data_IF_110325110314
#
_entry.id   IF_110325110314
#
_cell.length_a   1.000
_cell.length_b   1.000
_cell.length_c   1.000
_cell.angle_alpha   90.00
_cell.angle_beta   90.00
_cell.angle_gamma   90.00
#
_symmetry.space_group_name_H-M   'P 1'
#
loop_
_entity.id
_entity.type
_entity.pdbx_description
1 polymer ?
#
# COMPACT_ATOMS: atom_id res chain seq x y z
N UNK A 1 33.84 -36.69 65.19
CA UNK A 1 32.46 -36.86 64.85
C UNK A 1 32.20 -34.91 64.05
N UNK A 2 32.53 -35.68 62.40
CA UNK A 2 31.99 -34.15 61.66
C UNK A 2 30.94 -34.26 60.96
N UNK A 3 30.06 -33.96 61.03
CA UNK A 3 29.25 -33.93 60.22
C UNK A 3 28.95 -33.03 58.83
N UNK A 4 28.94 -33.59 57.73
CA UNK A 4 29.27 -32.73 56.39
C UNK A 4 27.63 -32.32 55.95
N UNK A 5 27.30 -31.33 55.84
CA UNK A 5 26.27 -30.99 55.34
C UNK A 5 26.47 -30.43 54.36
N UNK A 6 26.24 -31.44 52.82
CA UNK A 6 26.28 -31.25 51.41
C UNK A 6 24.57 -30.18 51.17
N UNK A 7 25.21 -28.82 50.43
CA UNK A 7 23.94 -28.12 50.07
C UNK A 7 24.17 -28.53 48.79
N UNK A 8 22.79 -29.11 48.45
CA UNK A 8 21.92 -29.15 46.95
C UNK A 8 21.71 -28.00 46.22
N UNK A 9 22.82 -27.17 45.62
CA UNK A 9 22.30 -26.01 44.75
C UNK A 9 20.66 -26.83 44.22
N UNK A 10 19.55 -25.80 44.31
CA UNK A 10 18.46 -26.30 43.03
C UNK A 10 19.16 -25.27 41.93
N UNK A 11 19.13 -26.65 40.95
CA UNK A 11 19.26 -25.80 39.13
C UNK A 11 18.43 -25.07 39.24
N UNK A 12 19.07 -24.13 38.43
CA UNK A 12 18.55 -23.81 38.18
C UNK A 12 17.44 -24.11 36.54
N UNK A 13 16.24 -24.59 36.72
CA UNK A 13 15.74 -24.56 35.58
C UNK A 13 16.22 -23.84 34.48
N UNK A 14 16.71 -24.02 33.34
CA UNK A 14 16.99 -23.61 32.22
C UNK A 14 14.92 -23.71 32.05
N UNK A 15 14.88 -21.79 31.87
CA UNK A 15 14.24 -21.82 31.07
C UNK A 15 14.18 -21.70 29.40
N UNK A 16 14.28 -22.29 29.37
CA UNK A 16 14.42 -22.86 27.59
C UNK A 16 13.61 -21.80 27.04
N UNK A 17 14.04 -20.27 27.12
CA UNK A 17 13.64 -19.45 26.10
C UNK A 17 13.88 -20.28 24.88
N UNK A 18 12.50 -20.70 23.81
CA UNK A 18 12.28 -20.90 22.28
C UNK A 18 13.29 -19.97 21.60
N UNK A 19 14.69 -20.54 21.55
CA UNK A 19 15.52 -19.26 20.27
C UNK A 19 13.99 -19.60 18.89
N UNK A 20 13.00 -18.96 19.19
CA UNK A 20 12.24 -18.52 17.99
C UNK A 20 13.12 -18.88 17.00
N UNK A 21 13.60 -19.12 15.62
CA UNK A 21 13.87 -18.95 15.00
C UNK A 21 14.38 -17.63 14.51
N UNK A 22 15.03 -16.87 13.42
CA UNK A 22 15.45 -15.55 12.89
C UNK A 22 14.36 -15.44 12.34
N UNK A 23 12.86 -15.46 12.26
CA UNK A 23 11.85 -15.36 11.45
C UNK A 23 11.65 -14.06 11.27
N UNK A 24 11.60 -13.81 9.45
CA UNK A 24 11.10 -11.97 9.89
C UNK A 24 9.75 -11.85 9.35
N UNK A 25 9.20 -10.86 10.21
CA UNK A 25 8.01 -10.69 9.86
C UNK A 25 7.21 -10.44 8.45
N UNK A 26 6.20 -10.74 7.84
CA UNK A 26 6.03 -10.52 6.76
C UNK A 26 5.78 -9.17 6.58
N UNK A 27 6.15 -9.28 4.94
CA UNK A 27 5.87 -7.89 4.76
C UNK A 27 4.39 -7.55 4.82
N UNK A 28 4.06 -5.97 5.09
CA UNK A 28 2.43 -5.77 5.25
C UNK A 28 1.84 -5.50 3.63
N UNK A 29 0.73 -5.78 3.45
CA UNK A 29 0.19 -5.34 2.32
C UNK A 29 -0.77 -4.45 2.67
N UNK A 30 -1.17 -3.60 1.92
CA UNK A 30 -1.82 -1.51 2.20
C UNK A 30 -2.74 -1.77 1.03
N UNK A 31 -4.11 -1.49 1.78
CA UNK A 31 -5.30 -1.41 0.84
C UNK A 31 -6.03 -0.05 1.41
N UNK A 32 -7.08 0.13 0.40
CA UNK A 32 -7.97 1.50 0.72
C UNK A 32 -9.15 0.98 0.21
N UNK A 33 -10.33 0.68 0.99
CA UNK A 33 -11.61 1.21 0.92
C UNK A 33 -12.37 1.82 1.46
N UNK A 34 -13.56 2.10 1.24
CA UNK A 34 -14.52 3.20 1.86
C UNK A 34 -13.99 3.71 2.87
N UNK A 35 -13.37 4.82 2.96
CA UNK A 35 -12.63 5.82 2.93
C UNK A 35 -11.41 5.62 4.14
N UNK A 36 -11.25 4.40 4.41
CA UNK A 36 -10.13 3.27 5.62
C UNK A 36 -8.57 3.11 4.61
N UNK A 37 -7.64 3.52 4.74
CA UNK A 37 -6.82 2.66 4.82
C UNK A 37 -5.90 1.35 5.32
N UNK A 38 -6.14 0.58 5.38
CA UNK A 38 -5.80 -0.83 6.09
C UNK A 38 -4.88 -1.19 5.81
N UNK A 39 -3.69 -1.99 7.21
CA UNK A 39 -2.53 -3.11 6.71
C UNK A 39 -2.74 -4.12 7.21
N UNK A 40 -2.07 -5.44 6.50
CA UNK A 40 -2.25 -6.80 7.22
C UNK A 40 -1.24 -7.27 6.54
N UNK A 41 -0.89 -8.21 7.68
CA UNK A 41 0.62 -9.24 7.08
C UNK A 41 -0.08 -11.01 7.57
N UNK A 42 0.43 -11.83 7.38
CA UNK A 42 0.39 -13.20 7.85
C UNK A 42 1.12 -13.18 9.38
N UNK A 43 2.13 -12.29 9.81
CA UNK A 43 2.59 -12.75 11.10
C UNK A 43 1.69 -12.29 12.23
N UNK A 44 1.47 -13.39 12.84
CA UNK A 44 0.03 -13.76 14.28
C UNK A 44 0.71 -12.12 15.19
N UNK A 45 -0.41 -11.41 15.52
CA UNK A 45 -0.16 -10.26 17.18
C UNK A 45 0.94 -9.05 16.15
N UNK A 46 0.80 -8.97 14.84
CA UNK A 46 1.93 -7.62 13.95
C UNK A 46 1.60 -6.59 14.54
N UNK A 47 1.87 -5.26 15.13
CA UNK A 47 2.45 -4.54 14.88
C UNK A 47 2.46 -3.46 13.51
N UNK A 48 1.77 -2.03 13.41
CA UNK A 48 2.65 -1.69 12.19
C UNK A 48 2.62 -0.56 12.02
N UNK A 49 3.78 0.16 12.01
CA UNK A 49 4.49 1.10 12.21
C UNK A 49 4.28 1.75 10.36
N UNK A 50 3.76 3.04 10.47
CA UNK A 50 3.36 3.48 9.08
C UNK A 50 4.02 4.99 9.30
N UNK A 51 4.27 5.43 7.73
CA UNK A 51 4.37 6.88 7.38
C UNK A 51 3.88 7.28 6.41
N UNK A 52 2.96 8.34 6.34
CA UNK A 52 2.05 8.86 5.01
C UNK A 52 2.88 10.26 4.99
N UNK A 53 3.16 10.36 3.36
CA UNK A 53 3.70 11.90 2.91
C UNK A 53 2.86 12.59 2.17
N UNK A 54 2.19 13.96 1.65
CA UNK A 54 1.85 14.03 0.50
C UNK A 54 3.13 14.11 -0.36
N UNK A 55 2.74 13.50 -1.41
CA UNK A 55 3.67 13.74 -2.64
C UNK A 55 3.91 14.80 -3.61
N UNK A 56 2.88 16.02 -3.78
CA UNK A 56 2.74 16.91 -4.34
C UNK A 56 1.58 18.28 -3.55
N UNK A 57 2.17 18.73 -2.43
CA UNK A 57 1.89 20.27 -2.36
C UNK A 57 2.87 21.33 -2.73
N UNK A 58 2.70 21.39 -4.32
CA UNK A 58 3.21 22.47 -4.84
C UNK A 58 3.13 23.78 -4.28
N UNK A 59 3.97 23.93 -3.46
CA UNK A 59 3.97 25.16 -2.73
C UNK A 59 3.63 26.35 -3.55
N UNK A 60 3.46 26.76 -4.92
CA UNK A 60 2.75 27.69 -5.76
C UNK A 60 1.56 27.31 -6.39
N UNK A 61 0.54 26.46 -5.75
CA UNK A 61 -0.25 26.05 -6.55
C UNK A 61 -1.39 27.59 -7.08
N UNK A 62 -0.82 28.08 -8.61
CA UNK A 62 -1.71 29.42 -8.73
C UNK A 62 -3.24 28.75 -9.94
N UNK A 63 -4.19 29.13 -8.94
CA UNK A 63 -5.81 29.07 -9.50
C UNK A 63 -6.13 29.94 -10.37
N UNK A 64 -6.83 30.01 -11.44
CA UNK A 64 -7.17 31.09 -12.28
C UNK A 64 -8.66 31.32 -11.84
N UNK A 65 -9.40 30.12 -11.57
CA UNK A 65 -10.51 30.22 -11.43
C UNK A 65 -11.03 30.11 -10.93
N UNK A 66 -10.97 29.99 -8.90
CA UNK A 66 -10.88 29.43 -7.76
C UNK A 66 -11.42 28.24 -7.85
N UNK A 67 -11.39 27.25 -8.44
CA UNK A 67 -11.51 25.57 -8.43
C UNK A 67 -9.95 25.22 -8.60
N UNK A 68 -9.76 24.42 -7.47
CA UNK A 68 -8.51 23.54 -7.49
C UNK A 68 -8.75 22.23 -7.68
N UNK A 69 -8.41 21.75 -8.21
CA UNK A 69 -8.28 20.04 -8.41
C UNK A 69 -7.48 19.72 -7.49
N UNK A 70 -7.67 19.23 -6.10
CA UNK A 70 -6.40 18.76 -5.27
C UNK A 70 -6.48 16.97 -5.99
N UNK A 71 -5.45 16.66 -6.67
CA UNK A 71 -5.16 15.27 -6.99
C UNK A 71 -3.90 14.94 -5.47
N UNK A 72 -4.36 14.85 -4.49
CA UNK A 72 -3.35 14.32 -3.65
C UNK A 72 -3.06 13.04 -3.83
N UNK A 73 -1.68 12.85 -3.90
CA UNK A 73 -1.46 11.79 -4.17
C UNK A 73 -0.81 11.37 -2.43
N UNK A 74 -0.80 10.69 -2.14
CA UNK A 74 0.02 10.00 -0.39
C UNK A 74 0.88 8.63 -0.82
N UNK A 75 2.05 9.10 -0.34
CA UNK A 75 3.38 8.18 -0.24
C UNK A 75 2.86 6.99 1.05
N UNK A 76 2.87 6.47 1.02
CA UNK A 76 2.87 5.20 1.96
C UNK A 76 3.44 4.06 2.58
N UNK A 77 4.13 4.08 3.49
CA UNK A 77 5.59 3.48 3.66
C UNK A 77 5.14 2.35 5.08
N UNK A 78 4.84 1.14 5.29
CA UNK A 78 5.01 0.69 6.28
C UNK A 78 5.61 -0.96 6.63
N UNK A 79 6.04 -0.89 7.53
CA UNK A 79 6.54 -2.16 7.95
C UNK A 79 5.93 -3.10 9.80
N UNK A 80 6.04 -4.01 9.64
CA UNK A 80 4.99 -5.03 10.50
C UNK A 80 6.55 -5.19 11.71
N UNK A 81 6.15 -5.08 13.08
CA UNK A 81 6.81 -6.01 14.06
C UNK A 81 6.01 -6.95 14.66
N UNK A 82 6.30 -8.00 15.24
CA UNK A 82 5.77 -9.01 16.53
C UNK A 82 6.94 -9.20 17.58
N UNK A 83 6.37 -9.56 18.40
CA UNK A 83 7.47 -10.50 19.39
C UNK A 83 7.92 -11.63 19.09
N UNK A 84 9.32 -11.73 19.24
CA UNK A 84 10.04 -12.88 18.99
C UNK A 84 10.59 -13.14 17.46
N UNK A 85 9.86 -11.98 16.54
CA UNK A 85 10.27 -11.80 14.99
C UNK A 85 11.71 -10.28 14.58
N UNK A 86 12.44 -10.46 13.65
CA UNK A 86 12.56 -9.41 12.92
C UNK A 86 11.67 -8.37 12.50
N UNK A 87 11.99 -7.13 12.24
CA UNK A 87 10.58 -6.33 11.71
C UNK A 87 11.34 -6.89 10.02
N UNK A 88 10.07 -6.44 9.18
CA UNK A 88 9.48 -7.12 8.16
C UNK A 88 10.64 -5.84 7.14
N UNK A 89 10.44 -6.39 6.18
CA UNK A 89 11.01 -5.41 5.16
C UNK A 89 9.46 -4.14 4.95
N UNK A 90 10.20 -2.97 4.26
CA UNK A 90 9.12 -1.94 4.12
C UNK A 90 8.08 -2.08 2.97
N UNK A 91 6.48 -2.38 2.82
CA UNK A 91 5.60 -1.92 2.06
C UNK A 91 5.89 -1.01 1.43
N UNK A 92 5.74 -0.67 0.13
CA UNK A 92 5.35 1.00 -0.25
C UNK A 92 4.42 1.03 -1.02
N UNK A 93 3.11 2.21 -1.01
CA UNK A 93 2.24 2.11 -2.11
C UNK A 93 1.77 3.79 -2.33
N UNK A 94 1.10 4.41 -3.52
CA UNK A 94 0.90 5.53 -3.42
C UNK A 94 -0.44 5.81 -3.64
N UNK A 95 -1.65 6.40 -2.80
CA UNK A 95 -2.89 6.53 -2.91
C UNK A 95 -2.84 7.82 -3.80
N UNK A 96 -4.08 7.72 -4.76
CA UNK A 96 -4.39 8.62 -5.69
C UNK A 96 -6.06 8.94 -5.56
N UNK A 97 -6.43 10.14 -5.64
CA UNK A 97 -7.57 10.31 -5.45
C UNK A 97 -8.17 10.79 -6.69
N UNK A 98 -9.11 10.15 -7.28
CA UNK A 98 -9.66 10.53 -8.94
C UNK A 98 -11.18 10.52 -8.78
N UNK A 99 -11.52 11.47 -9.80
CA UNK A 99 -12.86 11.28 -9.50
C UNK A 99 -13.75 9.91 -9.92
N UNK A 100 -14.54 9.63 -9.33
CA UNK A 100 -15.71 8.61 -9.53
C UNK A 100 -16.65 8.86 -10.48
N UNK A 101 -17.32 8.09 -11.42
CA UNK A 101 -18.31 8.70 -12.13
C UNK A 101 -19.40 8.03 -11.56
N UNK A 102 -20.13 8.59 -11.10
CA UNK A 102 -21.63 8.22 -10.13
C UNK A 102 -22.33 8.08 -11.51
N UNK A 103 -22.28 7.56 -12.30
CA UNK A 103 -23.59 6.78 -13.04
C UNK A 103 -24.76 6.39 -12.34
N UNK A 104 -25.14 7.53 -11.86
CA UNK A 104 -26.27 7.07 -11.13
C UNK A 104 -27.28 8.35 -11.65
N UNK A 105 -28.29 8.11 -12.00
CA UNK A 105 -29.83 9.04 -12.47
C UNK A 105 -30.10 9.15 -11.28
N UNK A 106 -30.68 10.55 -11.73
CA UNK A 106 -31.81 11.77 -10.79
C UNK A 106 -31.66 12.13 -9.61
N UNK A 107 -30.39 13.19 -9.44
CA UNK A 107 -31.37 14.04 -9.08
C UNK A 107 -30.04 15.55 -9.24
N UNK A 108 -30.63 16.59 -9.87
CA UNK A 108 -29.22 17.31 -10.82
C UNK A 108 -28.28 18.12 -9.36
N UNK A 109 -27.56 17.73 -8.91
CA UNK A 109 -26.14 18.07 -7.77
C UNK A 109 -25.16 16.98 -8.20
N UNK A 110 -24.56 17.50 -9.02
CA UNK A 110 -23.28 17.35 -9.39
C UNK A 110 -22.43 17.18 -7.75
N UNK A 111 -22.46 16.05 -7.49
CA UNK A 111 -21.55 15.55 -6.49
C UNK A 111 -20.47 14.17 -7.34
N UNK A 112 -19.22 15.55 -7.17
CA UNK A 112 -18.43 14.55 -7.51
C UNK A 112 -18.01 13.89 -6.83
N UNK A 113 -18.24 12.51 -6.49
CA UNK A 113 -17.42 11.72 -6.01
C UNK A 113 -16.11 11.63 -6.15
N UNK A 114 -15.09 11.36 -5.46
CA UNK A 114 -13.80 11.07 -5.08
C UNK A 114 -13.57 9.84 -4.78
N UNK A 115 -12.87 9.02 -5.62
CA UNK A 115 -12.37 7.43 -4.64
C UNK A 115 -11.02 7.32 -4.84
N UNK A 116 -10.31 6.79 -3.96
CA UNK A 116 -8.65 6.55 -3.72
C UNK A 116 -8.54 5.15 -4.21
N UNK A 117 -6.83 5.08 -5.59
CA UNK A 117 -6.70 4.31 -6.16
C UNK A 117 -5.29 4.09 -5.16
N UNK A 118 -5.23 3.44 -4.86
CA UNK A 118 -3.63 2.30 -4.31
C UNK A 118 -3.11 1.50 -5.19
N UNK A 119 -1.87 1.84 -6.02
CA UNK A 119 -0.78 1.57 -6.47
C UNK A 119 0.79 1.09 -5.96
N UNK A 120 0.59 -0.07 -6.18
CA UNK A 120 1.74 -0.65 -5.88
C UNK A 120 2.91 -1.20 -7.21
N UNK A 121 4.61 -1.05 -6.57
CA UNK A 121 5.21 -1.84 -7.53
C UNK A 121 5.99 -2.66 -7.09
N UNK A 122 6.11 -4.07 -7.59
CA UNK A 122 7.05 -4.71 -7.27
C UNK A 122 8.02 -5.71 -8.37
N UNK A 123 8.87 -5.77 -8.54
CA UNK A 123 9.25 -6.46 -9.60
C UNK A 123 8.84 -6.17 -10.83
N UNK A 124 8.87 -5.56 -11.21
CA UNK A 124 8.52 -5.25 -12.15
C UNK A 124 6.95 -5.09 -13.02
N UNK A 125 6.16 -5.20 -11.62
CA UNK A 125 4.65 -5.31 -11.91
C UNK A 125 4.04 -4.37 -11.17
N UNK A 126 3.37 -3.37 -12.23
CA UNK A 126 2.39 -2.25 -11.77
C UNK A 126 1.31 -2.84 -11.38
N UNK A 127 0.78 -2.95 -9.84
CA UNK A 127 -0.66 -3.21 -9.56
C UNK A 127 -1.70 -2.29 -8.98
N UNK A 128 -3.09 -1.75 -9.61
CA UNK A 128 -3.95 -1.06 -8.98
C UNK A 128 -4.85 -1.33 -8.08
N UNK A 129 -5.19 -0.98 -7.22
CA UNK A 129 -6.39 -1.77 -6.23
C UNK A 129 -7.72 -0.32 -6.41
N UNK A 130 -8.86 -0.55 -5.80
CA UNK A 130 -9.58 0.26 -5.67
C UNK A 130 -10.56 0.41 -6.84
N UNK A 131 -10.95 0.18 -7.91
CA UNK A 131 -10.81 0.00 -9.38
C UNK A 131 -12.26 -0.64 -9.13
N UNK A 132 -13.42 -0.29 -10.13
CA UNK A 132 -14.51 -0.80 -10.20
C UNK A 132 -14.46 -2.35 -11.01
N UNK A 133 -15.33 -3.33 -10.55
CA UNK A 133 -15.19 -4.71 -11.35
C UNK A 133 -15.45 -4.18 -12.65
N UNK A 134 -14.64 -4.94 -13.43
CA UNK A 134 -14.07 -5.29 -15.02
C UNK A 134 -13.82 -3.16 -15.32
N UNK A 135 -13.68 -2.41 -14.96
CA UNK A 135 -12.82 -1.36 -15.19
C UNK A 135 -11.88 -1.52 -16.53
N UNK A 136 -11.54 -0.72 -17.20
CA UNK A 136 -10.53 -0.99 -17.93
C UNK A 136 -9.11 -0.13 -17.59
N UNK A 137 -8.15 -0.40 -17.08
CA UNK A 137 -6.95 0.50 -17.10
C UNK A 137 -5.79 0.12 -18.44
N UNK A 138 -5.66 1.40 -18.87
CA UNK A 138 -4.52 1.24 -20.43
C UNK A 138 -3.20 2.09 -19.69
N UNK A 139 -1.77 1.51 -20.18
CA UNK A 139 -0.50 1.59 -19.54
C UNK A 139 -0.13 2.09 -20.87
N UNK A 140 0.26 3.35 -20.17
CA UNK A 140 1.62 3.92 -21.65
C UNK A 140 2.48 4.31 -21.17
N UNK A 141 4.13 4.34 -21.85
CA UNK A 141 5.38 5.12 -21.60
C UNK A 141 4.62 6.43 -21.28
N UNK A 142 6.24 7.44 -21.07
CA UNK A 142 5.84 8.80 -20.82
C UNK A 142 5.81 9.60 -22.22
N UNK A 143 6.07 8.84 -23.36
CA UNK A 143 6.01 9.18 -24.30
C UNK A 143 4.85 8.85 -25.39
N UNK A 144 4.12 8.31 -24.40
CA UNK A 144 2.40 8.26 -24.76
C UNK A 144 2.10 6.62 -25.82
N UNK A 145 3.02 5.94 -25.85
CA UNK A 145 3.21 4.37 -26.78
C UNK A 145 2.60 3.62 -25.65
N UNK A 146 1.60 3.07 -26.06
CA UNK A 146 0.98 2.28 -25.14
C UNK A 146 1.65 0.91 -24.94
N UNK A 147 2.04 0.11 -23.64
CA UNK A 147 2.69 -0.96 -23.28
C UNK A 147 1.44 -2.04 -23.22
N UNK A 148 0.65 -1.47 -22.44
CA UNK A 148 -0.49 -2.84 -21.98
C UNK A 148 -2.01 -2.73 -22.05
N UNK A 149 -3.03 -3.31 -21.06
CA UNK A 149 -4.13 -3.16 -20.83
C UNK A 149 -4.64 -4.10 -20.08
N UNK A 150 -4.85 -3.69 -19.20
CA UNK A 150 -5.87 -4.79 -17.40
C UNK A 150 -7.27 -4.25 -17.41
N UNK A 151 -7.86 -5.40 -16.95
CA UNK A 151 -9.28 -5.20 -17.24
C UNK A 151 -9.17 -5.82 -15.19
N UNK A 152 -9.74 -4.98 -14.90
CA UNK A 152 -9.91 -5.30 -13.37
C UNK A 152 -10.98 -6.16 -12.93
N UNK A 153 -10.39 -7.23 -12.20
CA UNK A 153 -11.19 -8.19 -11.41
C UNK A 153 -10.78 -7.92 -9.88
N UNK A 154 -12.27 -8.27 -9.21
CA UNK A 154 -12.47 -7.86 -7.60
C UNK A 154 -11.84 -6.74 -7.17
N UNK A 155 -11.58 -5.63 -8.05
CA UNK A 155 -11.22 -4.36 -7.92
C UNK A 155 -9.82 -4.01 -8.33
N UNK A 156 -9.16 -5.26 -8.50
CA UNK A 156 -7.60 -5.04 -9.16
C UNK A 156 -7.38 -5.17 -10.15
N UNK A 157 -5.98 -4.49 -10.91
CA UNK A 157 -5.62 -4.24 -12.02
C UNK A 157 -4.24 -4.76 -12.19
N UNK A 158 -3.61 -5.41 -12.49
CA UNK A 158 -1.88 -5.91 -12.88
C UNK A 158 -1.59 -6.08 -14.21
N UNK A 159 -0.32 -5.13 -14.18
CA UNK A 159 0.30 -5.05 -16.03
C UNK A 159 1.82 -5.21 -15.25
N UNK A 160 2.58 -5.80 -15.91
CA UNK A 160 3.85 -5.94 -16.30
C UNK A 160 4.67 -5.07 -16.83
N UNK A 161 5.53 -4.68 -16.39
CA UNK A 161 6.39 -3.28 -17.41
C UNK A 161 7.92 -3.18 -17.07
N UNK A 162 8.33 -3.00 -18.17
CA UNK A 162 9.50 -2.55 -18.15
C UNK A 162 10.69 -1.56 -17.73
N UNK A 163 9.75 -0.32 -17.37
CA UNK A 163 9.82 1.50 -17.88
C UNK A 163 9.74 1.85 -15.76
N UNK A 164 10.28 2.28 -15.66
CA UNK A 164 11.06 3.21 -14.71
C UNK A 164 9.64 3.97 -13.97
N UNK A 165 8.57 4.54 -15.27
CA UNK A 165 7.88 5.20 -15.39
C UNK A 165 6.69 4.90 -15.91
N UNK A 166 5.68 4.76 -15.77
CA UNK A 166 4.42 3.79 -15.81
C UNK A 166 3.28 5.33 -16.10
N UNK A 167 2.50 5.87 -16.86
CA UNK A 167 0.65 6.14 -16.80
C UNK A 167 0.10 5.25 -17.32
N UNK A 168 -0.85 5.12 -16.16
CA UNK A 168 -2.35 4.56 -16.17
C UNK A 168 -3.40 6.02 -16.30
N UNK A 169 -4.12 5.30 -17.34
CA UNK A 169 -5.01 5.79 -17.67
C UNK A 169 -6.66 4.89 -17.48
N UNK A 170 -7.49 5.45 -16.86
CA UNK A 170 -8.43 5.08 -16.09
C UNK A 170 -9.74 5.90 -16.23
N UNK A 171 -10.47 5.14 -17.48
CA UNK A 171 -11.68 6.08 -17.88
C UNK A 171 -11.05 7.70 -18.67
N UNK A 172 -11.13 8.55 -17.78
CA UNK A 172 -10.64 10.15 -18.23
C UNK A 172 -9.34 10.62 -17.14
N UNK A 173 -8.89 9.64 -16.30
CA UNK A 173 -7.98 9.72 -15.44
C UNK A 173 -6.79 9.35 -15.31
N UNK A 174 -5.64 9.72 -15.45
CA UNK A 174 -4.20 9.38 -15.70
C UNK A 174 -3.57 9.78 -14.18
N UNK A 175 -2.98 8.73 -14.02
CA UNK A 175 -2.13 8.77 -12.82
C UNK A 175 -0.47 8.34 -13.66
N UNK A 176 0.68 8.98 -13.07
CA UNK A 176 1.81 9.24 -12.94
C UNK A 176 2.58 7.85 -12.13
N UNK A 177 2.87 6.77 -12.65
CA UNK A 177 3.66 5.63 -11.14
C UNK A 177 5.15 5.39 -11.32
N UNK A 178 5.44 5.39 -10.81
CA UNK A 178 7.31 5.24 -9.93
C UNK A 178 7.24 3.52 -10.60
N UNK A 179 7.64 2.92 -11.14
CA UNK A 179 8.18 1.62 -10.97
C UNK A 179 9.55 1.23 -10.30
N UNK A 180 9.55 0.27 -9.48
CA UNK A 180 10.19 -0.24 -8.40
C UNK A 180 10.95 -1.45 -8.71
#
# INVERSE_FOLDING_TARGET
MGSKYSYIYPSKDDESGEDKPNEQCAVPTISYADGQLTFACSTPNAEYHYTITDSDIASDAYCQNGIVKLYAAYNISVYATADGYKASDKATATLYWIEANLQNNTTNINQTATRGIITTSNDGIVTLSGLNNSEIVRFYTVDGKQIGTAKAINGTASQAVSESIVIAKIGNQTIKIAVK
#
